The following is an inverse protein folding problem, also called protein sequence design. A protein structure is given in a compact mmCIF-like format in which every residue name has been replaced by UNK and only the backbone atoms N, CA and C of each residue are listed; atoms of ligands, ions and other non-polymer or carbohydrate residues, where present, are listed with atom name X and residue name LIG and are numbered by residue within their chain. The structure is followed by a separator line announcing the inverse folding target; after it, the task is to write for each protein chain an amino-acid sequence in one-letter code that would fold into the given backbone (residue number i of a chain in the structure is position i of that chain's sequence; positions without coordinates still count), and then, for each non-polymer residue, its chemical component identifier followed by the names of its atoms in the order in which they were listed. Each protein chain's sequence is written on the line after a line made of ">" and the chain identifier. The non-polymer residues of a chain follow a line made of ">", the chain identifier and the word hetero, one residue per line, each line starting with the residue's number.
data_IF_217805640292
#
_entry.id   IF_217805640292
#
_cell.length_a   1.000
_cell.length_b   1.000
_cell.length_c   1.000
_cell.angle_alpha   90.00
_cell.angle_beta   90.00
_cell.angle_gamma   90.00
#
_symmetry.space_group_name_H-M   'P 1'
#
loop_
_entity.id
_entity.type
_entity.pdbx_description
1 polymer ?
#
# COMPACT_ATOMS: atom_id res chain seq x y z
N UNK A 1 12.08 22.12 -1.17
CA UNK A 1 11.94 21.08 -2.84
C UNK A 1 13.50 20.21 -2.93
N UNK A 2 14.06 21.82 -3.37
CA UNK A 2 15.82 21.18 -3.82
C UNK A 2 16.45 20.03 -3.16
N UNK A 3 16.47 20.34 -2.00
CA UNK A 3 17.40 19.33 -0.83
C UNK A 3 16.40 18.21 -0.39
N UNK A 4 14.69 18.28 -0.68
CA UNK A 4 14.17 16.77 -0.29
C UNK A 4 14.64 15.89 -1.55
N UNK A 5 14.49 16.79 -3.05
CA UNK A 5 15.35 15.82 -4.40
C UNK A 5 16.30 15.20 -3.76
N UNK A 6 17.35 15.74 -3.46
CA UNK A 6 18.82 14.65 -3.21
C UNK A 6 18.65 13.71 -2.18
N UNK A 7 18.00 14.08 -1.56
CA UNK A 7 17.29 12.71 -0.32
C UNK A 7 16.18 11.59 -0.50
N UNK A 8 15.40 11.96 -1.08
CA UNK A 8 14.35 11.21 -1.14
C UNK A 8 13.88 10.45 -2.31
N UNK A 9 13.18 9.82 -2.28
CA UNK A 9 12.79 8.85 -3.61
C UNK A 9 11.52 9.58 -4.39
N UNK A 10 11.65 9.93 -5.51
CA UNK A 10 10.79 10.83 -6.25
C UNK A 10 9.56 10.50 -6.22
N UNK A 11 8.92 9.52 -5.80
CA UNK A 11 7.51 8.99 -5.79
C UNK A 11 7.24 10.10 -4.12
N UNK A 12 7.68 10.08 -3.56
CA UNK A 12 8.11 10.71 -2.12
C UNK A 12 7.90 12.82 -2.32
N UNK A 13 9.16 13.37 -2.96
CA UNK A 13 9.12 14.52 -3.90
C UNK A 13 8.07 15.09 -4.28
N UNK A 14 7.41 14.14 -5.12
CA UNK A 14 6.28 14.30 -6.08
C UNK A 14 5.14 14.86 -4.78
N UNK A 15 5.11 13.93 -3.75
CA UNK A 15 3.79 14.03 -3.08
C UNK A 15 4.16 15.71 -2.21
N UNK A 16 5.30 16.28 -1.69
CA UNK A 16 5.76 17.47 -1.24
C UNK A 16 5.12 18.23 -2.43
N UNK A 17 5.23 18.13 -3.89
CA UNK A 17 5.31 19.15 -4.80
C UNK A 17 4.04 19.27 -4.88
N UNK A 18 3.44 18.20 -4.96
CA UNK A 18 1.85 18.27 -5.12
C UNK A 18 1.38 18.96 -3.53
N UNK A 19 1.54 18.65 -2.26
CA UNK A 19 0.98 19.50 -1.29
C UNK A 19 1.15 21.07 -1.56
N UNK A 20 3.11 21.70 -1.65
CA UNK A 20 2.78 22.92 -2.06
C UNK A 20 2.09 23.26 -2.89
N UNK A 21 1.83 22.70 -4.51
CA UNK A 21 1.55 23.28 -5.45
C UNK A 21 0.01 23.43 -5.25
N UNK A 22 -0.37 22.87 -4.75
CA UNK A 22 -2.31 22.88 -4.62
C UNK A 22 -2.86 23.24 -3.40
N UNK A 23 -2.03 23.31 -2.28
CA UNK A 23 -2.50 23.52 -1.06
C UNK A 23 -1.83 24.68 -0.72
N UNK A 24 -0.61 25.39 -0.30
CA UNK A 24 0.82 25.88 -0.05
C UNK A 24 0.50 26.88 -0.82
N UNK A 25 1.22 26.81 -2.06
CA UNK A 25 0.87 28.59 -2.92
C UNK A 25 -0.10 28.86 -2.90
N UNK A 26 -0.87 28.57 -3.12
CA UNK A 26 -2.43 29.13 -2.81
C UNK A 26 -2.70 29.73 -1.70
N UNK A 27 -2.38 29.76 -0.39
CA UNK A 27 -2.79 30.09 0.82
C UNK A 27 -1.02 31.39 1.15
N UNK A 28 -0.04 30.36 0.68
CA UNK A 28 1.05 31.28 1.87
C UNK A 28 2.00 31.70 0.76
N UNK A 29 1.58 31.86 -0.75
CA UNK A 29 2.58 32.70 -1.62
C UNK A 29 2.91 34.21 -0.88
N UNK A 30 3.79 34.54 -0.80
CA UNK A 30 3.85 36.35 -0.54
C UNK A 30 3.89 36.64 0.93
N UNK A 31 3.16 35.29 1.44
CA UNK A 31 3.17 36.02 2.99
C UNK A 31 4.69 35.53 3.37
N UNK A 32 5.09 36.76 4.48
CA UNK A 32 6.31 36.20 5.55
C UNK A 32 6.37 35.33 6.90
N UNK A 33 7.00 34.44 6.79
CA UNK A 33 6.51 32.93 7.72
C UNK A 33 7.00 34.05 9.18
N UNK A 34 7.04 34.67 9.41
CA UNK A 34 7.13 35.46 10.61
C UNK A 34 5.75 36.10 11.15
N UNK A 35 5.19 36.27 10.13
CA UNK A 35 3.83 37.06 10.24
C UNK A 35 2.14 35.87 10.78
N UNK A 36 3.02 34.54 9.80
CA UNK A 36 2.39 33.12 9.99
C UNK A 36 1.46 33.06 11.98
N UNK A 37 0.21 33.01 12.14
CA UNK A 37 -0.20 32.98 13.35
C UNK A 37 -1.34 31.70 13.82
N UNK A 38 -0.81 30.91 14.80
CA UNK A 38 -1.82 29.99 15.28
C UNK A 38 -2.98 29.69 14.56
N UNK A 39 -3.44 30.91 14.70
CA UNK A 39 -5.14 30.77 14.31
C UNK A 39 -5.36 30.99 13.01
N UNK A 40 -4.36 31.57 12.15
CA UNK A 40 -4.61 31.68 10.76
C UNK A 40 -4.41 30.20 10.19
N UNK A 41 -2.95 29.37 11.14
CA UNK A 41 -2.53 28.11 10.56
C UNK A 41 -4.00 26.86 10.64
N UNK A 42 -5.09 27.75 12.05
CA UNK A 42 -5.85 26.39 12.33
C UNK A 42 -7.17 26.90 11.42
N UNK A 43 -7.68 28.48 11.13
CA UNK A 43 -8.45 28.28 9.76
C UNK A 43 -8.11 28.02 9.01
N UNK A 44 -6.63 27.77 8.26
CA UNK A 44 -6.32 27.13 6.98
C UNK A 44 -6.76 25.70 6.81
N UNK A 45 -6.48 25.23 8.21
CA UNK A 45 -6.89 23.45 8.25
C UNK A 45 -8.10 23.23 8.30
N UNK A 46 -9.29 24.06 8.77
CA UNK A 46 -10.26 24.02 9.08
C UNK A 46 -11.16 24.22 7.63
N UNK A 47 -10.64 25.00 6.98
CA UNK A 47 -10.95 25.20 5.14
C UNK A 47 -10.48 23.94 4.63
N UNK A 48 -10.19 22.80 4.72
CA UNK A 48 -10.08 21.32 3.92
C UNK A 48 -11.15 20.78 3.95
N UNK A 49 -11.82 20.60 2.80
CA UNK A 49 -12.78 19.71 2.68
C UNK A 49 -12.71 18.31 3.05
N UNK A 50 -11.25 17.62 2.64
CA UNK A 50 -10.86 16.55 2.84
C UNK A 50 -9.73 16.25 4.20
N UNK A 51 -9.87 15.88 5.40
CA UNK A 51 -9.06 15.57 6.45
C UNK A 51 -7.79 14.88 5.85
N UNK A 52 -7.42 14.15 4.59
CA UNK A 52 -5.74 13.93 4.45
C UNK A 52 -5.28 14.78 3.69
N UNK A 53 -5.95 15.75 3.23
CA UNK A 53 -5.15 17.07 2.11
C UNK A 53 -4.52 17.58 3.97
N UNK A 54 -5.63 17.91 4.59
CA UNK A 54 -5.96 19.30 5.64
C UNK A 54 -3.90 18.79 6.22
N UNK A 55 -4.06 17.15 6.91
CA UNK A 55 -3.25 16.82 7.36
C UNK A 55 -1.81 16.35 6.57
N UNK A 56 -1.59 16.54 5.11
CA UNK A 56 -0.56 16.64 4.35
C UNK A 56 -0.35 17.70 4.10
N UNK A 57 -0.87 18.99 4.12
CA UNK A 57 -0.59 20.34 3.86
C UNK A 57 -0.31 20.65 4.86
N UNK A 58 -0.83 20.25 6.18
CA UNK A 58 -0.29 20.98 7.18
C UNK A 58 1.41 20.84 7.71
N UNK A 59 1.43 19.33 7.36
CA UNK A 59 2.30 18.71 7.92
C UNK A 59 3.74 18.86 7.13
N UNK A 60 3.41 18.88 5.48
CA UNK A 60 4.61 19.74 4.51
C UNK A 60 4.91 21.43 5.19
N UNK A 61 4.20 22.10 5.78
CA UNK A 61 4.23 23.54 5.93
C UNK A 61 5.04 23.41 7.07
N UNK A 62 4.55 22.66 7.96
CA UNK A 62 4.91 22.80 9.38
C UNK A 62 7.14 21.86 9.30
N UNK A 63 7.14 21.12 8.34
CA UNK A 63 8.12 21.34 8.15
C UNK A 63 9.40 21.88 7.28
N UNK A 64 8.44 22.90 6.59
CA UNK A 64 9.04 24.13 5.79
C UNK A 64 9.60 25.03 7.25
N UNK A 65 8.77 25.42 7.66
CA UNK A 65 8.80 26.58 8.78
C UNK A 65 10.26 26.01 9.70
N UNK A 66 9.93 24.55 10.10
CA UNK A 66 10.93 24.33 10.94
C UNK A 66 12.41 23.86 10.16
N UNK A 67 12.24 24.06 9.18
CA UNK A 67 13.45 23.98 7.72
C UNK A 67 14.39 25.37 8.06
N UNK A 68 13.49 26.42 8.19
CA UNK A 68 13.43 27.91 7.85
C UNK A 68 13.99 28.05 8.98
N UNK A 69 13.23 28.06 10.56
CA UNK A 69 13.99 28.44 11.63
C UNK A 69 15.43 27.94 11.95
N UNK A 70 15.17 26.07 11.74
CA UNK A 70 16.36 25.38 11.90
C UNK A 70 18.07 26.10 10.70
N UNK A 71 17.67 25.74 9.43
CA UNK A 71 18.93 25.97 8.49
C UNK A 71 19.20 27.42 8.24
N UNK A 72 18.35 28.33 7.73
CA UNK A 72 18.04 29.56 7.41
C UNK A 72 18.73 30.82 8.46
N UNK A 73 18.09 30.31 9.98
CA UNK A 73 18.39 30.88 11.17
C UNK A 73 17.17 32.19 11.95
N UNK A 74 16.23 31.70 10.77
CA UNK A 74 14.81 32.61 11.02
C UNK A 74 14.63 33.25 12.14
N UNK A 75 14.64 33.90 13.37
CA UNK A 75 14.25 34.07 14.33
C UNK A 75 12.57 34.83 14.27
N UNK A 76 11.81 33.42 14.93
CA UNK A 76 10.57 33.70 15.00
C UNK A 76 10.07 32.61 15.84
N UNK A 77 8.82 32.51 16.30
CA UNK A 77 8.14 32.05 16.84
C UNK A 77 7.43 30.52 15.96
N UNK A 78 7.42 29.67 16.21
CA UNK A 78 7.22 28.21 15.46
C UNK A 78 5.38 28.07 16.11
N UNK A 79 4.62 28.49 15.29
CA UNK A 79 3.26 28.68 15.44
C UNK A 79 2.74 27.35 15.29
N UNK A 80 3.50 26.10 14.86
CA UNK A 80 2.60 25.30 14.67
C UNK A 80 3.36 23.97 16.11
N UNK A 81 3.89 24.90 16.67
CA UNK A 81 3.78 24.22 18.48
C UNK A 81 3.07 24.86 19.07
N UNK A 82 2.09 25.86 18.45
CA UNK A 82 0.57 25.63 19.49
C UNK A 82 -0.31 24.94 19.56
N UNK A 83 -0.05 23.96 18.46
CA UNK A 83 -1.06 22.44 18.60
C UNK A 83 -2.08 22.56 17.64
N UNK A 84 -1.87 22.82 16.77
CA UNK A 84 -3.17 23.23 15.25
C UNK A 84 -3.49 21.58 15.57
N UNK A 85 -5.34 21.47 15.88
CA UNK A 85 -5.84 20.12 15.47
C UNK A 85 -6.26 20.23 14.21
N UNK A 86 -5.92 19.00 14.07
CA UNK A 86 -6.41 18.67 12.50
C UNK A 86 -7.45 17.31 12.46
N UNK A 87 -8.45 17.70 10.96
CA UNK A 87 -9.41 17.26 11.07
C UNK A 87 -9.37 15.74 11.24
N UNK A 88 -10.12 15.01 12.17
CA UNK A 88 -9.97 13.28 11.82
C UNK A 88 -10.46 12.83 11.02
N UNK A 89 -9.26 12.13 10.59
CA UNK A 89 -10.12 10.82 8.87
C UNK A 89 -10.84 10.09 9.72
N UNK A 90 -11.90 9.89 9.25
CA UNK A 90 -12.56 8.38 9.42
C UNK A 90 -11.93 6.98 8.81
N UNK A 91 -12.13 6.31 9.77
CA UNK A 91 -11.51 4.57 9.87
C UNK A 91 -11.24 4.56 8.71
N UNK A 92 -10.35 3.96 7.95
CA UNK A 92 -10.77 3.26 6.18
C UNK A 92 -11.06 2.07 6.67
N UNK A 93 -11.58 1.45 6.22
CA UNK A 93 -11.84 0.26 6.28
C UNK A 93 -11.87 -0.48 5.12
N UNK A 94 -10.75 -0.95 4.49
CA UNK A 94 -9.96 -2.00 3.37
C UNK A 94 -11.37 -2.92 3.03
N UNK A 95 -11.43 -2.99 2.06
CA UNK A 95 -12.05 -3.60 1.29
C UNK A 95 -11.59 -5.06 1.07
N UNK A 96 -12.21 -6.02 1.69
CA UNK A 96 -11.51 -7.29 2.00
C UNK A 96 -12.18 -8.11 1.41
N UNK A 97 -11.49 -9.11 0.38
CA UNK A 97 -12.70 -10.50 -0.27
C UNK A 97 -12.30 -11.47 0.88
N UNK A 98 -13.54 -12.61 1.15
CA UNK A 98 -13.57 -13.57 1.50
C UNK A 98 -12.92 -14.62 0.18
N UNK A 99 -13.08 -15.77 0.78
CA UNK A 99 -12.72 -16.94 0.04
C UNK A 99 -13.22 -17.54 -1.36
N UNK A 100 -14.75 -16.99 -1.18
CA UNK A 100 -16.03 -17.00 -1.98
C UNK A 100 -15.24 -15.53 -3.51
N UNK A 101 -15.62 -14.62 -2.56
CA UNK A 101 -15.42 -13.50 -3.35
C UNK A 101 -13.87 -13.25 -4.08
N UNK A 102 -12.82 -13.90 -3.57
CA UNK A 102 -11.63 -13.81 -4.16
C UNK A 102 -11.97 -14.87 -5.43
N UNK A 103 -12.49 -16.17 -5.21
CA UNK A 103 -12.61 -16.92 -6.44
C UNK A 103 -13.33 -16.54 -7.56
N UNK A 104 -14.73 -15.55 -6.82
CA UNK A 104 -15.03 -14.80 -8.19
C UNK A 104 -14.11 -13.52 -9.04
N UNK A 105 -13.58 -12.84 -8.27
CA UNK A 105 -12.28 -12.21 -8.74
C UNK A 105 -11.59 -12.60 -9.65
N UNK A 106 -10.93 -13.42 -9.16
CA UNK A 106 -9.97 -14.40 -9.94
C UNK A 106 -10.83 -14.99 -11.24
N UNK A 107 -12.00 -15.28 -11.26
CA UNK A 107 -12.62 -16.08 -12.60
C UNK A 107 -13.07 -15.03 -13.60
N UNK A 108 -13.30 -13.63 -12.65
CA UNK A 108 -13.68 -12.54 -13.61
C UNK A 108 -12.51 -12.23 -14.40
N UNK A 109 -11.53 -12.68 -14.11
CA UNK A 109 -9.81 -11.75 -14.57
C UNK A 109 -9.43 -13.02 -15.35
N UNK A 110 -9.96 -14.22 -15.79
CA UNK A 110 -9.49 -15.53 -16.40
C UNK A 110 -9.48 -15.31 -17.74
N UNK A 111 -8.17 -15.28 -18.19
CA UNK A 111 -8.04 -14.65 -19.64
C UNK A 111 -7.81 -12.96 -19.95
N UNK A 112 -7.61 -12.53 -19.28
CA UNK A 112 -7.67 -11.32 -19.67
C UNK A 112 -6.10 -10.90 -18.84
N UNK A 113 -5.96 -9.71 -19.56
CA UNK A 113 -4.51 -9.66 -19.92
C UNK A 113 -3.58 -9.19 -18.57
N UNK A 114 -4.72 -9.13 -17.25
CA UNK A 114 -4.00 -8.91 -15.95
C UNK A 114 -4.21 -10.37 -15.61
N UNK A 115 -4.62 -11.00 -16.02
CA UNK A 115 -4.90 -12.66 -15.18
C UNK A 115 -3.89 -12.72 -13.96
N UNK A 116 -2.74 -12.52 -15.01
CA UNK A 116 -1.06 -13.12 -14.27
C UNK A 116 -0.43 -12.41 -12.94
N UNK A 117 -0.89 -10.75 -13.04
CA UNK A 117 -0.90 -9.77 -12.14
C UNK A 117 -2.02 -10.09 -11.07
N UNK A 118 -2.86 -10.65 -11.61
CA UNK A 118 -4.04 -10.30 -10.41
C UNK A 118 -3.75 -11.81 -9.30
N UNK A 119 -3.38 -12.50 -10.14
CA UNK A 119 -3.40 -13.75 -9.18
C UNK A 119 -1.91 -13.36 -8.17
N UNK A 120 -0.89 -13.25 -8.93
CA UNK A 120 0.21 -12.93 -8.20
C UNK A 120 -0.03 -12.00 -6.62
N UNK A 121 -0.77 -11.16 -7.34
CA UNK A 121 -0.98 -9.79 -6.06
C UNK A 121 -2.03 -10.21 -5.28
N UNK A 122 -3.08 -11.21 -4.96
CA UNK A 122 -4.07 -11.85 -4.00
C UNK A 122 -3.50 -13.28 -3.65
N UNK A 123 -2.58 -13.50 -4.11
CA UNK A 123 -2.11 -14.90 -3.47
C UNK A 123 -1.23 -14.81 -3.16
N UNK A 124 -0.62 -14.08 -3.01
CA UNK A 124 0.91 -13.06 -2.50
C UNK A 124 1.15 -11.99 -1.47
N UNK A 125 -0.10 -11.28 -1.57
CA UNK A 125 -0.39 -10.19 -0.69
C UNK A 125 1.23 -9.24 -1.08
N UNK A 126 0.82 -9.23 -2.37
CA UNK A 126 2.40 -8.03 -3.02
C UNK A 126 1.66 -6.35 -2.99
N UNK A 127 2.53 -5.67 -2.44
CA UNK A 127 1.99 -4.23 -2.97
C UNK A 127 1.77 -3.84 -4.27
N UNK A 128 1.68 -3.09 -4.29
CA UNK A 128 0.77 -2.83 -6.04
C UNK A 128 1.99 -2.87 -7.04
N UNK A 129 3.42 -2.16 -6.41
CA UNK A 129 4.06 -1.66 -7.63
C UNK A 129 5.24 -2.73 -7.43
N UNK A 130 5.06 -3.47 -6.31
CA UNK A 130 5.62 -5.41 -6.44
C UNK A 130 5.28 -5.72 -7.42
N UNK A 131 3.68 -6.30 -7.47
CA UNK A 131 2.89 -7.23 -8.46
C UNK A 131 3.21 -6.81 -9.43
N UNK A 132 2.99 -5.38 -9.96
CA UNK A 132 2.80 -4.62 -11.26
C UNK A 132 4.32 -4.56 -11.92
N UNK A 133 5.41 -5.04 -11.00
CA UNK A 133 7.05 -4.95 -11.04
C UNK A 133 7.57 -6.54 -11.45
N UNK A 134 6.39 -7.49 -11.43
CA UNK A 134 6.61 -8.94 -11.59
C UNK A 134 7.15 -9.14 -13.22
N UNK A 135 8.36 -10.20 -13.08
CA UNK A 135 8.49 -10.56 -14.52
C UNK A 135 8.46 -12.11 -14.24
N UNK A 136 8.58 -12.84 -15.75
CA UNK A 136 8.41 -14.05 -16.07
C UNK A 136 9.35 -14.79 -15.13
N UNK A 137 10.68 -14.22 -15.12
CA UNK A 137 12.07 -14.44 -14.70
C UNK A 137 11.85 -14.74 -13.36
N UNK A 138 11.14 -13.73 -12.38
CA UNK A 138 11.01 -14.15 -11.37
C UNK A 138 10.21 -14.97 -10.75
N UNK A 139 9.71 -15.98 -11.37
CA UNK A 139 8.44 -16.62 -11.02
C UNK A 139 9.70 -18.10 -11.49
N UNK A 140 9.76 -19.09 -10.99
CA UNK A 140 10.13 -20.55 -11.02
C UNK A 140 8.77 -21.26 -10.76
N UNK A 141 8.42 -21.93 -11.73
CA UNK A 141 6.94 -22.32 -12.07
C UNK A 141 7.01 -23.89 -11.45
N UNK A 142 8.64 -24.08 -11.65
CA UNK A 142 8.84 -25.59 -11.17
C UNK A 142 8.38 -25.81 -9.28
N UNK A 143 9.05 -24.88 -8.70
CA UNK A 143 8.74 -24.56 -7.36
C UNK A 143 7.58 -23.78 -6.65
N UNK A 144 7.32 -22.67 -7.49
CA UNK A 144 6.57 -22.12 -6.91
C UNK A 144 6.63 -20.75 -6.45
N UNK A 145 8.31 -20.74 -6.31
CA UNK A 145 8.86 -19.54 -5.83
C UNK A 145 8.99 -18.39 -6.69
N UNK A 146 8.46 -17.26 -6.20
CA UNK A 146 8.65 -15.94 -6.71
C UNK A 146 9.66 -15.00 -6.07
N UNK A 147 10.42 -14.38 -6.75
CA UNK A 147 11.38 -13.45 -6.51
C UNK A 147 11.18 -12.25 -6.13
N UNK A 148 10.65 -10.96 -4.72
CA UNK A 148 10.38 -9.57 -5.36
C UNK A 148 11.61 -8.83 -5.07
N UNK A 149 12.30 -8.64 -6.38
CA UNK A 149 13.07 -7.89 -6.53
C UNK A 149 12.97 -6.46 -7.00
N UNK A 150 11.46 -5.83 -7.08
CA UNK A 150 11.70 -4.42 -8.32
C UNK A 150 10.25 -4.07 -7.59
N UNK A 151 10.07 -2.95 -7.77
CA UNK A 151 9.09 -1.91 -7.37
C UNK A 151 8.61 -1.24 -8.94
N UNK A 152 7.54 -1.49 -9.86
CA UNK A 152 7.17 -0.31 -10.49
C UNK A 152 5.94 0.55 -10.50
N UNK A 153 6.09 1.53 -10.76
CA UNK A 153 5.11 2.85 -10.05
C UNK A 153 5.16 3.86 -11.36
N UNK A 154 4.37 5.02 -11.50
CA UNK A 154 4.07 6.27 -11.81
C UNK A 154 4.31 7.57 -11.34
N UNK A 155 5.55 7.93 -11.21
CA UNK A 155 5.66 9.15 -10.71
C UNK A 155 5.65 10.29 -12.04
N UNK A 156 5.08 11.55 -11.42
CA UNK A 156 5.30 12.18 -12.69
C UNK A 156 4.92 12.26 -14.13
N UNK A 157 3.74 11.26 -14.09
CA UNK A 157 3.59 10.64 -14.91
C UNK A 157 3.89 9.70 -15.75
N UNK A 158 5.30 9.68 -15.56
CA UNK A 158 6.47 8.36 -16.03
C UNK A 158 6.35 7.00 -15.17
N UNK A 159 6.55 6.25 -15.90
CA UNK A 159 6.96 5.34 -15.39
C UNK A 159 8.40 4.54 -14.85
N UNK A 160 8.65 5.03 -13.00
CA UNK A 160 9.73 4.43 -12.71
C UNK A 160 9.44 2.66 -12.17
N UNK A 161 11.05 2.11 -12.45
CA UNK A 161 11.16 0.78 -11.88
C UNK A 161 11.97 1.21 -10.71
N UNK A 162 12.07 1.12 -9.11
CA UNK A 162 12.78 1.00 -8.56
C UNK A 162 13.20 -0.25 -7.40
N UNK A 163 14.07 -0.69 -6.37
CA UNK A 163 14.39 -1.61 -5.70
C UNK A 163 13.24 -1.58 -4.72
N UNK A 164 13.21 -2.59 -4.09
CA UNK A 164 12.07 -2.50 -2.93
C UNK A 164 12.04 -1.36 -2.23
N UNK A 165 10.96 -0.68 -1.46
CA UNK A 165 11.41 -0.24 -0.37
C UNK A 165 11.99 -0.17 0.65
N UNK A 166 12.57 -1.15 1.25
CA UNK A 166 13.25 -1.44 2.23
C UNK A 166 14.46 -3.12 1.75
N UNK A 167 15.11 -3.30 2.35
CA UNK A 167 16.12 -4.35 2.25
C UNK A 167 14.87 -6.11 2.59
N UNK A 168 14.19 -5.87 3.96
CA UNK A 168 13.32 -7.18 4.03
C UNK A 168 12.16 -6.99 2.99
N UNK A 169 11.94 -6.53 2.11
CA UNK A 169 10.99 -5.94 0.94
C UNK A 169 11.63 -6.72 -0.46
N UNK A 170 13.11 -7.21 0.37
CA UNK A 170 13.15 -8.16 -1.15
C UNK A 170 13.16 -9.21 -0.27
N UNK A 171 12.24 -10.42 -1.07
CA UNK A 171 11.96 -11.82 -0.50
C UNK A 171 11.65 -12.48 -1.40
N UNK A 172 11.75 -13.54 -0.99
CA UNK A 172 10.83 -14.72 -1.69
C UNK A 172 9.30 -15.27 -1.21
N UNK A 173 8.42 -15.40 -1.99
CA UNK A 173 7.58 -16.07 -1.99
C UNK A 173 7.27 -17.01 -2.46
N UNK A 174 6.01 -17.78 -2.23
CA UNK A 174 5.23 -19.39 -2.87
C UNK A 174 4.31 -18.76 -3.14
N UNK A 175 4.10 -19.39 -4.50
CA UNK A 175 2.34 -20.00 -5.30
C UNK A 175 1.89 -20.52 -4.81
N UNK A 176 0.58 -20.91 -4.12
CA UNK A 176 -0.07 -22.20 -4.40
C UNK A 176 -0.21 -22.78 -5.62
N UNK A 177 -0.38 -24.30 -5.52
CA UNK A 177 -0.16 -25.19 -6.92
C UNK A 177 -1.13 -24.62 -7.74
N UNK A 178 -2.75 -24.16 -7.28
CA UNK A 178 -3.45 -23.26 -8.52
C UNK A 178 -2.74 -22.37 -9.77
N UNK A 179 -2.21 -21.42 -8.72
CA UNK A 179 -2.01 -20.09 -9.31
C UNK A 179 -0.58 -20.91 -10.23
N UNK A 180 0.27 -21.67 -9.91
CA UNK A 180 1.10 -22.25 -10.67
C UNK A 180 1.07 -23.08 -11.87
N UNK A 181 0.14 -24.12 -11.68
CA UNK A 181 -0.96 -24.61 -12.70
C UNK A 181 -1.30 -23.60 -13.74
N UNK A 182 -1.94 -22.39 -13.14
CA UNK A 182 -2.72 -21.37 -14.13
C UNK A 182 -1.49 -20.15 -15.07
N UNK A 183 -0.35 -20.00 -14.31
CA UNK A 183 0.45 -19.14 -14.53
C UNK A 183 1.18 -19.62 -15.73
N UNK A 184 1.57 -21.33 -15.46
CA UNK A 184 2.55 -22.02 -17.11
C UNK A 184 1.38 -22.38 -18.20
N UNK A 185 0.03 -22.11 -18.18
CA UNK A 185 -0.95 -22.27 -19.25
C UNK A 185 -0.65 -21.10 -20.06
N UNK A 186 -0.50 -19.77 -18.56
CA UNK A 186 -0.36 -18.40 -19.65
C UNK A 186 0.97 -17.59 -19.94
N UNK A 187 1.80 -18.37 -19.47
CA UNK A 187 3.41 -17.91 -19.99
C UNK A 187 3.46 -18.94 -21.43
N UNK A 188 3.32 -19.28 -21.59
CA UNK A 188 3.45 -19.98 -23.38
C UNK A 188 4.42 -18.86 -24.21
N UNK A 189 5.61 -19.14 -23.47
CA UNK A 189 6.46 -18.17 -24.40
C UNK A 189 6.96 -16.70 -24.16
N UNK A 190 5.91 -16.84 -22.67
CA UNK A 190 5.96 -14.93 -23.03
C UNK A 190 7.40 -14.71 -21.93
N UNK A 191 7.68 -13.67 -22.03
CA UNK A 191 9.15 -12.94 -21.51
C UNK A 191 8.72 -11.81 -21.19
N UNK A 192 9.60 -11.00 -20.11
CA UNK A 192 9.42 -9.61 -19.48
C UNK A 192 8.60 -9.81 -18.46
N UNK A 193 7.59 -8.41 -18.53
CA UNK A 193 6.73 -8.68 -17.33
C UNK A 193 5.15 -9.24 -17.61
N UNK A 194 5.25 -9.31 -15.98
CA UNK A 194 3.68 -10.50 -16.15
C UNK A 194 2.68 -9.94 -17.15
N UNK A 195 2.35 -8.37 -16.82
CA UNK A 195 1.46 -7.64 -17.48
C UNK A 195 2.32 -5.97 -17.82
N UNK A 196 2.60 -6.06 -19.49
CA UNK A 196 3.05 -4.46 -20.07
C UNK A 196 2.40 -3.38 -19.77
N UNK A 197 1.39 -3.05 -19.25
CA UNK A 197 0.41 -2.09 -18.74
C UNK A 197 1.07 -1.44 -18.06
N UNK A 198 0.67 -0.09 -17.44
CA UNK A 198 1.17 0.66 -16.60
C UNK A 198 0.35 0.22 -15.49
N UNK A 199 0.91 0.52 -14.11
CA UNK A 199 0.23 0.30 -13.29
C UNK A 199 -1.25 0.87 -12.71
N UNK A 200 -1.34 2.26 -13.23
CA UNK A 200 -2.86 3.00 -13.48
C UNK A 200 -3.32 2.16 -14.64
N UNK A 201 -3.10 2.00 -15.80
CA UNK A 201 -3.79 1.17 -16.73
C UNK A 201 -4.57 -0.61 -16.25
N UNK A 202 -3.25 -1.27 -15.61
CA UNK A 202 -3.68 -2.12 -14.71
C UNK A 202 -5.00 -2.42 -13.88
N UNK A 203 -5.04 -1.11 -13.33
CA UNK A 203 -5.84 -1.31 -11.71
C UNK A 203 -7.14 -0.92 -12.25
N UNK A 204 -7.10 0.51 -13.55
CA UNK A 204 -8.78 0.66 -14.19
C UNK A 204 -9.35 -1.07 -14.75
N UNK A 205 -8.42 -1.55 -15.64
CA UNK A 205 -8.60 -2.14 -16.46
C UNK A 205 -9.54 -3.37 -15.40
N UNK A 206 -8.69 -3.99 -14.17
CA UNK A 206 -9.01 -5.21 -13.15
C UNK A 206 -10.33 -4.47 -12.78
N UNK A 207 -10.77 -3.58 -12.62
CA UNK A 207 -11.80 -2.69 -12.13
C UNK A 207 -13.39 -3.18 -13.06
N UNK A 208 -12.59 -2.46 -14.27
CA UNK A 208 -13.82 -2.88 -15.57
C UNK A 208 -13.79 -4.04 -15.60
N UNK A 209 -13.20 -5.19 -15.65
CA UNK A 209 -12.96 -6.32 -16.10
C UNK A 209 -14.19 -7.00 -14.70
N UNK A 210 -14.04 -6.76 -13.69
CA UNK A 210 -14.45 -7.33 -12.54
C UNK A 210 -16.01 -6.67 -12.57
N UNK A 211 -16.10 -5.57 -12.69
CA UNK A 211 -17.59 -4.72 -12.94
C UNK A 211 -18.58 -5.36 -14.21
N UNK A 212 -17.81 -5.48 -15.19
CA UNK A 212 -18.31 -6.33 -16.73
C UNK A 212 -19.02 -7.63 -15.88
N UNK A 213 -18.36 -8.57 -15.28
CA UNK A 213 -18.40 -10.00 -14.62
C UNK A 213 -19.37 -9.98 -13.70
N UNK A 214 -20.06 -8.60 -13.12
CA UNK A 214 -21.01 -9.15 -11.92
C UNK A 214 -19.71 -9.43 -11.38
N UNK A 215 -18.95 -9.22 -10.95
CA UNK A 215 -17.93 -10.36 -10.02
C UNK A 215 -17.39 -8.97 -8.74
N UNK A 216 -17.14 -9.78 -7.43
CA UNK A 216 -16.54 -8.79 -6.44
C UNK A 216 -15.11 -8.63 -7.10
N UNK A 217 -15.01 -6.69 -6.42
CA UNK A 217 -13.86 -6.48 -6.47
C UNK A 217 -12.74 -6.03 -5.33
N UNK A 218 -11.45 -5.89 -5.20
CA UNK A 218 -10.80 -4.96 -4.52
C UNK A 218 -9.98 -4.56 -5.49
N UNK A 219 -9.19 -3.79 -4.54
CA UNK A 219 -8.08 -2.75 -5.41
C UNK A 219 -6.52 -3.87 -5.33
N UNK A 220 -5.48 -3.56 -5.63
CA UNK A 220 -4.45 -4.10 -5.68
C UNK A 220 -3.80 -4.16 -4.84
N UNK A 221 -4.47 -2.92 -3.98
CA UNK A 221 -3.62 -2.79 -2.89
C UNK A 221 -4.59 -3.44 -1.72
N UNK A 222 -5.77 -3.75 -1.92
CA UNK A 222 -6.76 -4.13 -0.69
C UNK A 222 -6.54 -5.96 -0.73
N UNK A 223 -5.85 -6.26 -2.22
CA UNK A 223 -5.45 -8.06 -2.57
C UNK A 223 -4.79 -8.09 -1.21
N UNK A 224 -3.52 -7.17 -0.54
CA UNK A 224 -2.69 -7.55 0.36
C UNK A 224 -3.41 -8.09 1.74
N UNK A 225 -4.26 -7.15 2.02
CA UNK A 225 -4.94 -7.06 3.16
C UNK A 225 -6.34 -7.99 2.91
N UNK A 226 -6.53 -8.63 1.95
CA UNK A 226 -7.31 -10.11 1.70
C UNK A 226 -6.82 -10.98 1.87
N UNK A 227 -5.47 -10.75 1.20
CA UNK A 227 -4.43 -12.17 1.78
C UNK A 227 -4.28 -12.16 3.07
N UNK A 228 -4.12 -11.10 3.86
CA UNK A 228 -3.11 -11.54 5.01
C UNK A 228 -4.78 -11.81 6.21
N UNK A 229 -6.01 -11.40 5.85
CA UNK A 229 -7.28 -11.71 6.42
C UNK A 229 -7.11 -13.12 6.43
N UNK A 230 -7.37 -13.63 5.15
CA UNK A 230 -7.57 -15.31 4.91
C UNK A 230 -6.81 -16.06 5.19
N UNK A 231 -5.16 -15.70 5.10
CA UNK A 231 -4.00 -16.47 6.27
C UNK A 231 -4.39 -16.20 7.39
N UNK A 232 -4.99 -14.71 7.80
CA UNK A 232 -4.78 -15.00 9.44
C UNK A 232 -6.52 -16.27 9.89
N UNK A 233 -7.63 -16.36 8.80
CA UNK A 233 -8.78 -16.90 9.24
C UNK A 233 -8.33 -18.57 9.11
N UNK A 234 -7.44 -19.00 8.19
CA UNK A 234 -6.43 -19.99 7.86
C UNK A 234 -5.96 -20.62 9.39
N UNK A 235 -5.53 -19.65 10.23
CA UNK A 235 -4.75 -20.04 11.08
C UNK A 235 -3.50 -19.85 11.47
N UNK A 236 -2.50 -19.35 10.46
CA UNK A 236 -1.88 -19.02 10.34
C UNK A 236 -1.11 -17.40 10.94
N UNK A 237 -0.37 -17.38 12.19
CA UNK A 237 0.20 -16.84 12.90
C UNK A 237 0.55 -15.49 12.38
N UNK A 238 0.47 -14.32 12.87
CA UNK A 238 0.13 -12.91 12.87
C UNK A 238 1.52 -12.73 12.68
N UNK A 239 2.78 -13.16 13.28
CA UNK A 239 4.25 -12.93 13.28
C UNK A 239 4.61 -13.11 11.68
N UNK A 240 4.20 -14.29 11.16
CA UNK A 240 4.35 -15.18 10.08
C UNK A 240 3.54 -14.73 9.01
N UNK A 241 2.59 -13.73 9.17
CA UNK A 241 1.96 -12.85 7.76
C UNK A 241 2.34 -11.75 7.65
N UNK A 242 2.99 -10.92 8.96
CA UNK A 242 4.05 -9.91 8.82
C UNK A 242 4.89 -9.43 8.56
N UNK A 243 5.80 -11.26 8.38
CA UNK A 243 6.91 -11.45 8.01
C UNK A 243 6.52 -12.10 6.15
N UNK A 244 5.37 -12.44 5.79
CA UNK A 244 5.55 -13.04 4.36
C UNK A 244 5.21 -11.73 3.55
N UNK A 245 4.57 -10.97 4.57
CA UNK A 245 4.25 -9.57 3.95
C UNK A 245 5.72 -8.29 3.80
N UNK A 246 6.49 -9.04 4.30
CA UNK A 246 8.14 -7.98 4.78
C UNK A 246 7.32 -6.57 5.16
N UNK A 247 6.49 -6.83 6.42
CA UNK A 247 6.62 -5.39 7.37
C UNK A 247 7.75 -5.22 8.27
N UNK A 248 8.13 -3.91 8.30
CA UNK A 248 9.45 -3.51 9.20
C UNK A 248 8.77 -3.62 10.53
N UNK A 249 7.88 -3.47 10.88
CA UNK A 249 7.31 -3.15 11.84
C UNK A 249 5.56 -4.29 11.94
N UNK A 250 5.46 -5.22 13.45
CA UNK A 250 4.69 -6.25 13.73
C UNK A 250 3.36 -5.25 13.81
N UNK A 251 3.41 -4.36 14.47
CA UNK A 251 2.60 -3.60 14.94
C UNK A 251 1.31 -2.99 13.77
N UNK A 252 1.45 -3.24 12.81
CA UNK A 252 1.21 -2.49 11.23
C UNK A 252 0.33 -4.08 10.88
N UNK A 253 0.94 -5.08 11.11
CA UNK A 253 0.23 -6.41 11.06
C UNK A 253 -1.43 -6.05 12.21
N UNK A 254 -0.52 -5.82 13.38
CA UNK A 254 -1.82 -5.99 14.21
C UNK A 254 -2.89 -5.46 14.16
N UNK A 255 -2.46 -4.07 13.95
CA UNK A 255 -3.23 -2.94 14.09
C UNK A 255 -4.91 -3.20 12.80
N UNK A 256 -4.26 -4.22 11.63
CA UNK A 256 -4.86 -3.97 10.32
C UNK A 256 -5.38 -5.65 10.39
N UNK A 257 -4.85 -6.44 10.69
CA UNK A 257 -5.41 -7.80 10.81
C UNK A 257 -5.94 -8.70 12.00
N UNK A 258 -6.33 -8.04 13.04
CA UNK A 258 -6.53 -8.35 14.47
C UNK A 258 -7.82 -8.35 15.04
N UNK A 259 -8.93 -8.92 14.23
CA UNK A 259 -10.82 -8.73 14.74
C UNK A 259 -10.64 -9.59 15.67
N UNK A 260 -10.71 -9.51 16.81
CA UNK A 260 -10.97 -10.68 17.60
C UNK A 260 -12.39 -11.63 17.15
N UNK A 261 -12.17 -12.73 16.53
CA UNK A 261 -13.34 -13.66 15.92
C UNK A 261 -13.35 -14.81 17.04
N UNK A 262 -14.65 -14.39 17.77
CA UNK A 262 -15.16 -16.06 18.30
C UNK A 262 -14.68 -17.21 17.77
N UNK A 263 -14.98 -17.15 16.84
CA UNK A 263 -14.24 -18.89 15.80
C UNK A 263 -12.69 -18.87 16.08
N UNK A 264 -12.19 -18.13 15.78
CA UNK A 264 -10.42 -18.38 16.41
C UNK A 264 -10.08 -18.72 17.85
N UNK A 265 -10.82 -17.84 18.66
CA UNK A 265 -10.84 -18.38 20.06
C UNK A 265 -10.69 -19.90 20.16
N UNK A 266 -12.49 -20.33 19.88
CA UNK A 266 -12.82 -21.66 20.34
C UNK A 266 -11.67 -22.58 19.56
N UNK A 267 -11.35 -22.77 18.16
CA UNK A 267 -10.68 -23.18 17.33
C UNK A 267 -9.46 -23.72 18.37
N UNK A 268 -8.32 -22.38 18.77
CA UNK A 268 -7.13 -22.58 19.53
C UNK A 268 -7.28 -22.94 20.50
N UNK A 269 -8.39 -22.35 21.28
CA UNK A 269 -8.88 -23.85 22.72
C UNK A 269 -9.05 -25.10 22.81
N UNK A 270 -9.29 -25.76 21.67
CA UNK A 270 -9.99 -27.32 21.13
C UNK A 270 -8.43 -27.75 20.61
N UNK A 271 -7.42 -26.84 19.87
CA UNK A 271 -6.28 -27.49 20.24
C UNK A 271 -5.14 -27.42 20.75
N UNK A 272 -5.47 -26.59 22.25
CA UNK A 272 -4.75 -26.52 23.69
C UNK A 272 -5.33 -27.91 24.14
N UNK A 273 -6.70 -28.17 24.12
CA UNK A 273 -7.52 -29.29 24.78
C UNK A 273 -6.85 -30.46 24.18
N UNK A 274 -6.25 -30.47 22.55
CA UNK A 274 -6.07 -31.81 22.14
C UNK A 274 -4.70 -31.86 22.39
N UNK A 275 -3.63 -31.21 22.71
CA UNK A 275 -2.27 -30.98 23.17
C UNK A 275 -2.35 -31.93 24.60
N UNK A 276 -2.89 -31.38 25.16
CA UNK A 276 -3.05 -31.89 26.70
C UNK A 276 -3.58 -33.11 26.79
N UNK A 277 -4.77 -33.24 25.88
CA UNK A 277 -5.28 -34.98 26.35
C UNK A 277 -4.13 -35.84 25.55
N UNK A 278 -3.08 -35.40 24.68
CA UNK A 278 -2.05 -36.22 24.05
C UNK A 278 -1.08 -36.40 25.15
N UNK A 279 -0.55 -35.73 26.14
CA UNK A 279 0.29 -36.06 26.97
C UNK A 279 -0.09 -37.19 28.05
#
# INVERSE_FOLDING_TARGET
>A
LADKRKRLRASTVEGYESAVNLHLRPRWSGVQLESITPEELQAWVDGFALPGAAEKAYKTLRQIIRWAIRRLGVRMYDPTSAGVELPRKAAHSPKVLDAEGTASYLRALYGSECEAVAICSVTLGLRRGEACGLRWSDIDLRTGEVRIRRSRQVVGGQEVVVPPKTERSARSCWLPRFAVRRLRAIRKGRTGLLCSLSPNVIARRIKAVCRKAGAAYTSMTECRHTWATLAVEAGVGIETVAMMLGHTDISTAYEHYIVPRPRICKDAQREVERLIMRA
#
